data_IF_153154181888
#
_entry.id   IF_153154181888
#
_cell.length_a   1.000
_cell.length_b   1.000
_cell.length_c   1.000
_cell.angle_alpha   90.00
_cell.angle_beta   90.00
_cell.angle_gamma   90.00
#
_symmetry.space_group_name_H-M   'P 1'
#
loop_
_entity.id
_entity.type
_entity.pdbx_description
1 polymer ?
#
# COMPACT_ATOMS: atom_id res chain seq x y z
N UNK A 1 -25.26 4.77 -0.16
CA UNK A 1 -23.61 4.59 0.14
C UNK A 1 -22.91 5.69 0.44
N UNK A 2 -22.98 6.17 1.93
CA UNK A 2 -21.98 7.59 1.74
C UNK A 2 -20.63 7.59 1.33
N UNK A 3 -19.83 8.53 1.15
CA UNK A 3 -18.74 8.59 1.03
C UNK A 3 -17.56 8.79 2.28
N UNK A 4 -17.29 7.65 2.76
CA UNK A 4 -16.82 7.73 4.38
C UNK A 4 -15.37 8.22 3.71
N UNK A 5 -15.30 9.42 3.70
CA UNK A 5 -13.87 9.76 3.91
C UNK A 5 -12.33 9.15 4.87
N UNK A 6 -12.02 8.61 3.98
CA UNK A 6 -10.51 7.64 4.60
C UNK A 6 -9.73 8.83 6.20
N UNK A 7 -9.79 8.54 7.22
CA UNK A 7 -9.14 8.99 8.43
C UNK A 7 -7.35 9.06 7.93
N UNK A 8 -7.02 9.74 9.00
CA UNK A 8 -5.20 9.84 7.98
C UNK A 8 -4.87 8.28 8.74
N UNK A 9 -5.04 8.02 9.76
CA UNK A 9 -4.45 6.38 9.79
C UNK A 9 -4.90 5.34 9.02
N UNK A 10 -6.29 5.51 8.42
CA UNK A 10 -6.01 4.18 7.10
C UNK A 10 -5.91 4.66 6.14
N UNK A 11 -5.34 6.11 5.50
CA UNK A 11 -4.88 6.26 4.28
C UNK A 11 -3.63 5.96 4.82
N UNK A 12 -2.73 6.18 5.78
CA UNK A 12 -1.42 5.40 6.17
C UNK A 12 -1.57 3.90 6.06
N UNK A 13 -1.84 3.77 6.47
CA UNK A 13 -2.08 1.86 6.52
C UNK A 13 -2.60 1.43 5.19
N UNK A 14 -3.31 2.40 4.73
CA UNK A 14 -3.75 1.85 3.17
C UNK A 14 -2.36 1.80 2.13
N UNK A 15 -1.76 2.75 2.41
CA UNK A 15 -0.66 3.22 1.64
C UNK A 15 0.65 1.97 1.93
N UNK A 16 0.46 2.38 3.19
CA UNK A 16 2.12 1.58 3.92
C UNK A 16 1.39 -0.55 3.05
N UNK A 17 0.54 -0.48 3.06
CA UNK A 17 -0.01 -2.27 2.75
C UNK A 17 0.20 -2.18 1.16
N UNK A 18 0.01 -0.73 0.17
CA UNK A 18 0.42 -0.78 -1.14
C UNK A 18 1.63 -1.01 -1.70
N UNK A 19 2.14 -0.15 -0.73
CA UNK A 19 3.77 -0.04 -1.05
C UNK A 19 4.31 -1.60 -0.87
N UNK A 20 3.76 -1.99 0.11
CA UNK A 20 4.21 -3.25 0.25
C UNK A 20 3.85 -4.55 -0.81
N UNK A 21 3.45 -4.32 -1.88
CA UNK A 21 3.17 -4.60 -2.74
C UNK A 21 1.52 -5.68 -2.85
N UNK A 22 0.89 -5.70 -1.31
CA UNK A 22 -0.56 -6.18 -1.37
C UNK A 22 -1.30 -5.79 -2.00
N UNK A 23 -2.41 -6.41 -2.99
CA UNK A 23 -3.24 -5.85 -3.72
C UNK A 23 -4.51 -5.03 -3.43
N UNK A 24 -4.64 -4.03 -4.17
CA UNK A 24 -5.16 -2.85 -3.55
C UNK A 24 -6.83 -3.67 -3.11
N UNK A 25 -7.04 -4.99 -3.77
CA UNK A 25 -8.38 -5.08 -3.72
C UNK A 25 -8.48 -6.16 -2.27
N UNK A 26 -7.55 -6.27 -1.95
CA UNK A 26 -7.09 -6.75 -0.51
C UNK A 26 -7.21 -5.77 0.85
N UNK A 27 -6.62 -4.70 0.68
CA UNK A 27 -6.46 -3.47 1.00
C UNK A 27 -7.99 -3.20 1.17
N UNK A 28 -8.88 -2.79 0.23
CA UNK A 28 -10.31 -2.70 0.74
C UNK A 28 -11.00 -3.72 1.07
N UNK A 29 -10.95 -4.60 1.06
CA UNK A 29 -11.48 -5.38 2.21
C UNK A 29 -10.63 -5.72 3.85
N UNK A 30 -9.40 -5.80 3.84
CA UNK A 30 -9.07 -5.45 5.14
C UNK A 30 -9.12 -3.90 5.88
N UNK A 31 -9.39 -2.79 5.34
CA UNK A 31 -9.55 -1.84 5.86
C UNK A 31 -11.05 -1.28 5.60
N UNK A 32 -11.94 -2.12 5.01
CA UNK A 32 -13.58 -2.07 4.94
C UNK A 32 -13.58 -0.61 4.04
N UNK A 33 -12.60 -0.56 3.11
CA UNK A 33 -13.07 1.02 2.63
C UNK A 33 -13.62 0.90 0.95
N UNK A 34 -13.84 1.85 0.49
CA UNK A 34 -14.52 2.18 -0.76
C UNK A 34 -13.44 2.37 -1.73
N UNK A 35 -13.15 1.11 -2.83
CA UNK A 35 -12.39 1.22 -4.31
C UNK A 35 -11.50 2.54 -4.71
N UNK A 36 -12.47 3.27 -4.59
CA UNK A 36 -12.05 4.84 -5.15
C UNK A 36 -11.30 5.32 -4.07
N UNK A 37 -11.41 5.59 -2.44
CA UNK A 37 -10.19 5.76 -1.73
C UNK A 37 -8.92 4.89 -2.29
N UNK A 38 -9.03 4.21 -1.98
CA UNK A 38 -7.66 3.07 -2.34
C UNK A 38 -7.27 3.77 -3.73
N UNK A 39 -7.82 3.86 -5.07
CA UNK A 39 -7.25 4.06 -6.24
C UNK A 39 -6.23 5.58 -6.05
N UNK A 40 -6.75 6.35 -5.15
CA UNK A 40 -6.00 7.54 -4.91
C UNK A 40 -4.88 7.38 -4.16
N UNK A 41 -4.94 6.05 -3.14
CA UNK A 41 -3.63 6.18 -2.13
C UNK A 41 -2.29 5.37 -3.32
N UNK A 42 -3.13 4.48 -4.42
CA UNK A 42 -2.62 3.27 -5.46
C UNK A 42 -1.58 4.24 -5.98
N UNK A 43 -1.91 5.47 -6.82
CA UNK A 43 -1.65 6.53 -7.10
C UNK A 43 -0.44 7.67 -6.09
N UNK A 44 -0.42 7.57 -5.73
CA UNK A 44 0.63 7.97 -4.19
C UNK A 44 1.69 7.19 -3.84
N UNK A 45 0.99 5.89 -3.76
CA UNK A 45 2.27 5.22 -3.38
C UNK A 45 3.37 4.86 -4.33
N UNK A 46 2.62 4.81 -5.77
CA UNK A 46 2.83 4.99 -7.21
C UNK A 46 3.89 5.85 -7.50
N UNK A 47 3.64 7.12 -6.80
CA UNK A 47 4.77 7.93 -6.54
C UNK A 47 6.02 8.22 -5.63
N UNK A 48 5.70 7.59 -4.18
CA UNK A 48 6.89 6.96 -3.50
C UNK A 48 7.78 6.32 -3.66
N UNK A 49 7.14 5.09 -4.89
CA UNK A 49 8.09 4.43 -5.35
C UNK A 49 8.96 4.56 -6.46
N UNK A 50 10.04 4.44 -6.75
CA UNK A 50 11.01 3.37 -6.89
C UNK A 50 12.45 3.48 -5.69
N UNK A 51 12.67 4.75 -5.06
CA UNK A 51 13.73 5.04 -5.00
C UNK A 51 13.95 4.51 -2.83
N UNK A 52 12.74 4.66 -2.54
CA UNK A 52 12.59 4.69 -1.13
C UNK A 52 12.53 3.24 -0.36
N UNK A 53 11.97 1.70 -0.65
CA UNK A 53 12.05 0.25 -0.26
C UNK A 53 13.45 0.17 -0.51
N UNK A 54 14.64 0.13 -0.03
CA UNK A 54 15.85 -1.15 -0.50
C UNK A 54 14.93 -2.54 -0.98
N UNK A 55 15.21 -3.09 -1.96
CA UNK A 55 14.84 -4.74 -2.14
C UNK A 55 15.03 -4.81 -1.15
N UNK A 56 13.98 -5.65 -0.62
CA UNK A 56 14.13 -6.93 0.37
C UNK A 56 15.01 -8.11 -0.28
N UNK A 57 16.11 -7.74 -0.21
CA UNK A 57 16.98 -8.96 -0.88
C UNK A 57 16.45 -9.91 -0.08
N UNK A 58 16.02 -11.32 -0.64
CA UNK A 58 15.82 -12.69 -0.12
C UNK A 58 16.99 -12.85 0.38
N UNK A 59 17.50 -13.23 1.22
CA UNK A 59 19.09 -12.79 1.64
C UNK A 59 19.34 -14.71 0.94
N UNK A 60 20.02 -14.55 -0.68
CA UNK A 60 20.65 -15.94 -0.30
C UNK A 60 22.24 -16.03 -0.05
N UNK A 61 22.55 -16.48 0.86
CA UNK A 61 23.75 -16.12 1.54
C UNK A 61 25.49 -16.44 1.02
N UNK A 62 26.11 -15.80 1.08
CA UNK A 62 27.34 -15.92 0.46
C UNK A 62 28.01 -17.56 1.25
N UNK A 63 28.83 -18.45 0.23
CA UNK A 63 29.74 -18.98 0.47
C UNK A 63 30.72 -19.58 -0.56
N UNK A 64 31.47 -19.07 -0.97
CA UNK A 64 32.82 -19.27 -1.91
C UNK A 64 32.78 -18.56 -3.19
#
# INVERSE_FOLDING_TARGET
MGSKKLNMEEKTCALTLLVQGMPGKCVVEELTVNRRSIYSQKMEAAKLEPNTIPPLKPGSGGKK
#
